data_IF_325297382218
#
_entry.id   IF_325297382218
#
_cell.length_a   1.000
_cell.length_b   1.000
_cell.length_c   1.000
_cell.angle_alpha   90.00
_cell.angle_beta   90.00
_cell.angle_gamma   90.00
#
_symmetry.space_group_name_H-M   'P 1'
#
loop_
_entity.id
_entity.type
_entity.pdbx_description
1 polymer ?
#
# COMPACT_ATOMS: atom_id res chain seq x y z
N UNK A 1 4.13 -10.52 24.42
CA UNK A 1 5.56 -10.80 23.58
C UNK A 1 5.56 -9.54 22.88
N UNK A 2 6.36 -8.79 22.45
CA UNK A 2 6.31 -7.80 21.26
C UNK A 2 6.29 -8.23 19.99
N UNK A 3 5.35 -7.83 19.31
CA UNK A 3 5.67 -8.68 17.78
C UNK A 3 5.98 -6.98 16.46
N UNK A 4 6.25 -6.23 17.30
CA UNK A 4 6.72 -4.97 16.33
C UNK A 4 7.82 -5.02 15.22
N UNK A 5 7.83 -4.90 14.27
CA UNK A 5 9.24 -5.06 13.29
C UNK A 5 8.90 -6.92 12.48
N UNK A 6 8.07 -7.88 13.03
CA UNK A 6 8.23 -8.53 12.36
C UNK A 6 6.82 -8.80 11.81
N UNK A 7 6.82 -9.71 10.81
CA UNK A 7 6.63 -10.57 9.44
C UNK A 7 5.34 -11.61 9.99
N UNK A 8 3.66 -11.48 10.24
CA UNK A 8 3.20 -12.59 9.87
C UNK A 8 2.90 -12.76 8.55
N UNK A 9 3.20 -14.29 8.41
CA UNK A 9 3.27 -14.85 7.03
C UNK A 9 1.84 -16.07 7.24
N UNK A 10 0.59 -15.35 6.66
CA UNK A 10 -0.23 -16.76 6.38
C UNK A 10 -0.57 -17.71 6.06
N UNK A 11 -0.46 -18.74 6.50
CA UNK A 11 -0.48 -20.11 6.04
C UNK A 11 -1.35 -20.47 4.60
N UNK A 12 -0.96 -20.99 3.61
CA UNK A 12 -2.02 -21.25 2.35
C UNK A 12 -3.06 -21.71 2.51
N UNK A 13 -3.36 -22.78 3.09
CA UNK A 13 -4.62 -23.33 3.96
C UNK A 13 -5.60 -22.55 4.85
N UNK A 14 -5.08 -21.26 4.88
CA UNK A 14 -6.00 -20.14 6.23
C UNK A 14 -7.22 -19.67 5.15
N UNK A 15 -8.45 -20.08 6.03
CA UNK A 15 -10.07 -20.37 5.72
C UNK A 15 -10.53 -18.75 5.26
N UNK A 16 -9.38 -17.97 5.93
CA UNK A 16 -9.85 -16.65 5.38
C UNK A 16 -9.44 -15.89 4.24
N UNK A 17 -10.30 -15.99 3.17
CA UNK A 17 -10.01 -15.20 2.16
C UNK A 17 -9.16 -13.98 1.92
N UNK A 18 -9.26 -12.72 2.87
CA UNK A 18 -8.71 -11.52 2.83
C UNK A 18 -7.26 -11.59 3.43
N UNK A 19 -7.07 -12.49 4.58
CA UNK A 19 -5.46 -12.92 4.87
C UNK A 19 -4.86 -14.32 4.47
N UNK A 20 -5.25 -15.02 3.51
CA UNK A 20 -4.63 -15.81 2.95
C UNK A 20 -4.11 -15.92 1.67
N UNK A 21 -2.74 -16.39 2.31
CA UNK A 21 -1.66 -16.16 1.58
C UNK A 21 -1.11 -14.64 1.40
N UNK A 22 -1.77 -14.00 2.45
CA UNK A 22 -0.94 -12.62 2.69
C UNK A 22 0.08 -12.34 3.47
N UNK A 23 1.27 -11.46 3.56
CA UNK A 23 2.26 -11.26 4.77
C UNK A 23 1.53 -9.57 4.68
N UNK A 24 1.67 -9.73 6.24
CA UNK A 24 1.52 -8.85 7.00
C UNK A 24 2.68 -8.10 7.76
N UNK A 25 2.86 -7.02 7.74
CA UNK A 25 3.84 -6.23 8.53
C UNK A 25 3.44 -5.55 9.76
N UNK A 26 3.96 -5.95 11.02
CA UNK A 26 3.76 -5.31 12.43
C UNK A 26 4.51 -3.49 12.45
N UNK A 27 3.33 -2.71 12.34
CA UNK A 27 4.16 -1.48 12.71
C UNK A 27 4.06 -1.84 14.50
N UNK A 28 2.99 -1.55 15.52
CA UNK A 28 2.76 -1.62 16.38
C UNK A 28 2.26 -2.49 17.12
N UNK A 29 2.66 -2.98 18.21
CA UNK A 29 1.85 -3.99 19.03
C UNK A 29 2.10 -3.60 20.82
N UNK A 30 0.86 -3.13 21.38
CA UNK A 30 0.97 -3.29 22.43
C UNK A 30 -0.66 -3.68 23.48
N UNK A 31 -0.40 -3.53 24.73
CA UNK A 31 -1.72 -3.76 25.42
C UNK A 31 -2.99 -3.72 24.41
N UNK A 32 -3.10 -2.33 23.96
CA UNK A 32 -4.69 -2.52 22.80
C UNK A 32 -4.39 -3.37 22.01
N UNK A 33 -3.58 -4.01 21.57
CA UNK A 33 -3.45 -4.71 20.13
C UNK A 33 -2.42 -4.93 19.36
N UNK A 34 -3.01 -4.98 18.20
CA UNK A 34 -1.65 -5.26 17.10
C UNK A 34 -2.16 -4.12 15.91
N UNK A 35 -0.73 -3.39 14.94
CA UNK A 35 -1.57 -2.60 13.87
C UNK A 35 -0.38 -3.17 12.67
N UNK A 36 -0.93 -3.62 12.06
CA UNK A 36 0.07 -4.24 10.97
C UNK A 36 -0.67 -3.84 9.14
N UNK A 37 0.27 -3.81 8.04
CA UNK A 37 -0.10 -3.57 6.95
C UNK A 37 0.08 -4.48 6.12
N UNK A 38 -0.80 -4.92 5.15
CA UNK A 38 -0.72 -6.43 4.21
C UNK A 38 0.56 -5.46 3.20
N UNK A 39 1.66 -6.14 2.74
CA UNK A 39 2.11 -5.99 1.66
C UNK A 39 2.06 -6.35 0.47
N UNK A 40 1.90 -7.68 0.27
CA UNK A 40 1.75 -8.36 -0.87
C UNK A 40 0.33 -8.12 -1.57
N UNK A 41 -0.63 -7.69 -1.20
CA UNK A 41 -1.86 -7.11 -2.24
C UNK A 41 -1.76 -5.66 -2.36
N UNK A 42 -1.93 -5.63 -4.05
CA UNK A 42 -1.76 -4.03 -3.79
C UNK A 42 -3.19 -3.48 -4.28
N UNK A 43 -3.17 -2.11 -3.57
CA UNK A 43 -4.30 -2.12 -4.23
C UNK A 43 -4.77 -1.12 -5.44
N UNK A 44 -6.09 -1.81 -5.89
CA UNK A 44 -6.51 -0.44 -7.20
C UNK A 44 -6.01 0.82 -7.33
N UNK A 45 -6.02 1.55 -6.15
CA UNK A 45 -5.96 2.79 -6.51
C UNK A 45 -4.33 3.07 -6.80
N UNK A 46 -3.78 4.21 -7.81
CA UNK A 46 -2.49 4.07 -8.37
C UNK A 46 -2.40 5.65 -7.33
N UNK A 47 -0.54 5.50 -7.26
CA UNK A 47 -0.10 7.29 -6.47
C UNK A 47 -0.79 8.11 -7.35
N UNK A 48 -0.86 7.96 -8.97
CA UNK A 48 -1.34 9.14 -9.61
C UNK A 48 -2.72 10.05 -8.77
N UNK A 49 -3.50 8.76 -8.71
CA UNK A 49 -5.21 9.34 -8.39
C UNK A 49 -4.85 9.76 -7.01
N UNK A 50 -4.14 9.41 -5.86
CA UNK A 50 -3.78 9.99 -5.10
C UNK A 50 -2.99 11.51 -4.29
N UNK A 51 -1.91 11.40 -5.36
CA UNK A 51 -1.19 12.30 -5.71
C UNK A 51 -0.93 13.27 -7.09
N UNK A 52 -1.88 13.32 -7.46
CA UNK A 52 -2.26 13.50 -8.81
C UNK A 52 -0.83 14.73 -9.10
N UNK A 53 0.12 14.93 -10.19
CA UNK A 53 0.97 15.20 -10.70
C UNK A 53 0.63 16.94 -10.42
N UNK A 54 1.45 17.76 -9.91
CA UNK A 54 1.10 19.12 -9.39
C UNK A 54 0.90 19.63 -10.76
N UNK A 55 -0.31 20.51 -10.58
CA UNK A 55 -1.17 20.80 -12.34
C UNK A 55 -0.38 21.87 -12.94
N UNK A 56 0.95 21.03 -13.95
CA UNK A 56 1.52 22.08 -14.83
C UNK A 56 1.16 23.27 -15.37
N UNK A 57 0.53 24.37 -14.64
CA UNK A 57 0.47 25.78 -15.01
C UNK A 57 1.16 26.15 -16.42
N UNK A 58 1.16 26.10 -17.11
CA UNK A 58 1.09 26.28 -18.72
C UNK A 58 2.25 26.38 -19.46
N UNK A 59 2.34 26.65 -20.83
CA UNK A 59 1.28 27.10 -21.44
C UNK A 59 1.35 26.50 -22.77
N UNK A 60 -0.02 27.25 -23.54
CA UNK A 60 -0.28 26.84 -25.10
C UNK A 60 1.05 27.30 -25.37
N UNK A 61 2.09 26.73 -26.62
CA UNK A 61 3.22 27.74 -27.14
C UNK A 61 3.57 26.49 -28.30
N UNK A 62 2.80 27.08 -29.39
CA UNK A 62 3.81 27.18 -30.59
C UNK A 62 4.83 26.32 -30.53
N UNK A 63 4.66 25.25 -31.54
CA UNK A 63 6.09 24.89 -32.77
C UNK A 63 5.17 24.80 -33.79
N UNK A 64 5.20 25.28 -35.37
CA UNK A 64 6.40 25.02 -36.23
C UNK A 64 5.50 24.09 -37.48
N UNK A 65 4.80 25.07 -38.62
CA UNK A 65 4.91 24.31 -39.37
C UNK A 65 5.03 25.02 -40.48
N UNK A 66 6.39 25.14 -40.95
CA UNK A 66 6.91 25.55 -41.89
C UNK A 66 6.24 25.16 -43.21
#
# INVERSE_FOLDING_TARGET
MNLSNHFLVAMPDMEDAFFSQSVVYICKHDEDGALGIAINKPSPITMDMIFPPPAKTSPCGCSTTA
#
